data_IF_586103185664
#
_entry.id   IF_586103185664
#
_cell.length_a   1.000
_cell.length_b   1.000
_cell.length_c   1.000
_cell.angle_alpha   90.00
_cell.angle_beta   90.00
_cell.angle_gamma   90.00
#
_symmetry.space_group_name_H-M   'P 1'
#
loop_
_entity.id
_entity.type
_entity.pdbx_description
1 polymer ?
#
# COMPACT_ATOMS: atom_id res chain seq x y z
N UNK A 1 -13.13 -3.20 5.70
CA UNK A 1 -12.88 -4.48 5.07
C UNK A 1 -11.24 -4.37 4.53
N UNK A 2 -11.60 -3.89 3.33
CA UNK A 2 -9.84 -3.35 2.84
C UNK A 2 -8.82 -3.11 4.16
N UNK A 3 -9.25 -1.33 4.62
CA UNK A 3 -8.49 -1.17 5.51
C UNK A 3 -8.31 -2.25 6.78
N UNK A 4 -9.06 -2.94 7.25
CA UNK A 4 -8.95 -3.86 8.19
C UNK A 4 -7.81 -4.94 7.74
N UNK A 5 -7.48 -5.06 6.61
CA UNK A 5 -6.88 -5.94 5.71
C UNK A 5 -5.35 -5.34 5.87
N UNK A 6 -5.40 -4.08 5.43
CA UNK A 6 -4.29 -3.51 5.15
C UNK A 6 -3.18 -3.17 6.55
N UNK A 7 -4.42 -3.11 7.79
CA UNK A 7 -3.87 -3.26 9.18
C UNK A 7 -3.18 -4.47 9.47
N UNK A 8 -3.51 -5.58 9.32
CA UNK A 8 -3.12 -7.17 9.36
C UNK A 8 -2.12 -7.09 8.46
N UNK A 9 -2.41 -6.57 7.10
CA UNK A 9 -0.97 -6.82 6.30
C UNK A 9 0.55 -6.05 6.95
N UNK A 10 0.10 -5.11 7.77
CA UNK A 10 1.02 -4.48 8.68
C UNK A 10 1.53 -4.41 9.39
N UNK A 11 0.57 -5.59 10.76
CA UNK A 11 1.08 -6.30 11.62
C UNK A 11 2.15 -7.66 10.75
N UNK A 12 1.40 -8.80 9.90
CA UNK A 12 1.38 -9.92 9.27
C UNK A 12 2.01 -9.77 7.90
N UNK A 13 2.76 -9.42 7.08
CA UNK A 13 3.01 -9.36 5.50
C UNK A 13 2.65 -10.66 4.78
N UNK A 14 2.92 -12.35 5.68
CA UNK A 14 2.89 -12.80 4.81
C UNK A 14 1.38 -13.71 5.22
N UNK A 15 1.40 -13.59 6.42
CA UNK A 15 -0.63 -14.14 6.71
C UNK A 15 -1.30 -13.35 5.35
N UNK A 16 -1.25 -11.99 5.63
CA UNK A 16 -2.09 -11.33 5.15
C UNK A 16 -1.67 -11.64 3.08
N UNK A 17 -0.88 -11.64 2.78
CA UNK A 17 -0.70 -12.18 1.52
C UNK A 17 -1.41 -13.38 1.26
N UNK A 18 -1.22 -13.94 1.66
CA UNK A 18 -1.74 -15.29 1.87
C UNK A 18 -3.37 -15.32 1.76
N UNK A 19 -3.67 -14.63 2.72
CA UNK A 19 -5.45 -14.39 2.39
C UNK A 19 -5.63 -14.15 1.20
N UNK A 20 -4.77 -12.93 0.89
CA UNK A 20 -5.48 -12.24 -0.68
C UNK A 20 -5.06 -13.03 -2.16
N UNK A 21 -3.79 -14.01 -1.29
CA UNK A 21 -3.99 -14.94 -2.72
C UNK A 21 -5.10 -15.81 -2.90
N UNK A 22 -5.73 -16.72 -1.53
CA UNK A 22 -6.75 -17.11 -1.28
C UNK A 22 -7.69 -16.29 -1.61
N UNK A 23 -8.08 -15.51 -0.89
CA UNK A 23 -9.34 -14.70 -1.88
C UNK A 23 -9.72 -14.80 -3.32
N UNK A 24 -8.54 -14.57 -4.55
CA UNK A 24 -8.44 -14.32 -5.68
C UNK A 24 -8.73 -16.16 -5.81
N UNK A 25 -8.13 -16.95 -5.59
CA UNK A 25 -8.71 -18.45 -5.74
C UNK A 25 -10.05 -18.53 -5.76
N UNK A 26 -10.52 -18.79 -4.28
CA UNK A 26 -11.74 -18.65 -4.12
C UNK A 26 -12.76 -17.97 -5.34
N UNK A 27 -11.95 -16.74 -5.88
CA UNK A 27 -13.05 -16.01 -7.09
C UNK A 27 -13.07 -17.10 -8.50
N UNK A 28 -11.94 -17.91 -8.00
CA UNK A 28 -11.96 -18.29 -9.36
C UNK A 28 -13.11 -19.61 -9.07
N UNK A 29 -13.82 -19.41 -8.05
CA UNK A 29 -14.60 -20.84 -7.94
C UNK A 29 -13.45 -22.26 -7.33
N UNK A 30 -12.30 -22.43 -7.00
CA UNK A 30 -10.93 -23.01 -6.79
C UNK A 30 -11.34 -23.52 -5.27
N UNK A 31 -12.13 -24.10 -4.72
CA UNK A 31 -12.39 -24.79 -3.04
C UNK A 31 -10.58 -25.04 -2.50
N UNK A 32 -8.92 -25.32 -3.34
CA UNK A 32 -7.95 -25.43 -3.14
C UNK A 32 -7.65 -24.38 -1.92
N UNK A 33 -7.46 -24.31 -1.00
CA UNK A 33 -6.50 -23.73 0.26
C UNK A 33 -5.32 -23.55 0.25
N UNK A 34 -4.55 -22.02 -0.14
CA UNK A 34 -2.96 -22.28 -0.24
C UNK A 34 -2.50 -22.65 1.00
N UNK A 35 -2.20 -23.06 1.47
CA UNK A 35 -1.27 -23.05 3.22
C UNK A 35 -0.14 -22.21 3.55
N UNK A 36 0.37 -22.03 4.66
CA UNK A 36 1.50 -21.17 4.77
C UNK A 36 2.49 -21.52 4.61
N UNK A 37 2.61 -22.70 4.64
CA UNK A 37 3.76 -23.65 4.23
C UNK A 37 3.95 -24.15 2.54
N UNK A 38 3.09 -24.00 1.76
CA UNK A 38 3.16 -24.55 0.60
C UNK A 38 3.31 -22.45 -0.20
N UNK A 39 3.03 -21.81 0.48
CA UNK A 39 3.08 -20.48 0.05
C UNK A 39 5.10 -20.18 0.26
N UNK A 40 5.79 -20.93 1.45
CA UNK A 40 6.73 -20.73 1.76
C UNK A 40 7.59 -21.05 0.43
N UNK A 41 7.35 -23.15 0.63
CA UNK A 41 8.37 -23.78 -0.20
C UNK A 41 8.30 -23.92 -1.54
N UNK A 42 7.13 -23.21 -2.21
CA UNK A 42 6.91 -23.33 -3.54
C UNK A 42 7.08 -22.00 -4.36
N UNK A 43 7.46 -22.29 -5.37
CA UNK A 43 7.11 -21.24 -6.77
C UNK A 43 5.63 -21.16 -7.36
N UNK A 44 4.99 -19.27 -7.45
CA UNK A 44 3.66 -19.20 -8.23
C UNK A 44 3.83 -20.49 -8.93
N UNK A 45 4.44 -20.71 -10.34
CA UNK A 45 3.88 -21.48 -10.75
C UNK A 45 3.58 -22.99 -10.20
N UNK A 46 4.08 -23.74 -9.33
CA UNK A 46 3.82 -24.65 -8.63
C UNK A 46 2.66 -25.25 -8.02
N UNK A 47 2.23 -23.59 -7.35
CA UNK A 47 0.79 -23.52 -6.75
C UNK A 47 -0.15 -23.65 -7.64
N UNK A 48 0.32 -22.66 -9.01
CA UNK A 48 -1.25 -22.92 -9.65
C UNK A 48 -0.91 -24.39 -10.20
N UNK A 49 -0.14 -25.11 -10.92
CA UNK A 49 0.06 -26.54 -11.02
C UNK A 49 -0.95 -27.48 -10.35
N UNK A 50 -0.50 -27.19 -8.74
CA UNK A 50 -1.17 -27.93 -7.79
C UNK A 50 -2.81 -27.46 -7.59
N UNK A 51 -3.28 -26.32 -7.50
CA UNK A 51 -4.41 -25.66 -7.85
C UNK A 51 -5.39 -26.16 -8.80
N UNK A 52 -4.81 -26.36 -10.02
CA UNK A 52 -5.05 -26.67 -11.64
C UNK A 52 -5.33 -28.03 -11.48
N UNK A 53 -4.97 -29.06 -10.50
CA UNK A 53 -5.25 -30.45 -10.02
C UNK A 53 -6.13 -30.21 -9.44
N UNK A 54 -6.72 -29.60 -8.29
CA UNK A 54 -7.78 -29.64 -7.36
C UNK A 54 -9.21 -29.37 -7.79
N UNK A 55 -8.69 -28.28 -8.83
CA UNK A 55 -9.65 -28.11 -9.56
C UNK A 55 -10.68 -28.59 -10.47
N UNK A 56 -9.99 -29.59 -11.21
CA UNK A 56 -10.43 -30.50 -12.34
C UNK A 56 -10.96 -31.57 -11.65
N UNK A 57 -11.51 -31.61 -10.69
CA UNK A 57 -11.87 -32.49 -9.90
C UNK A 57 -13.68 -32.13 -10.05
N UNK A 58 -13.93 -30.66 -9.40
CA UNK A 58 -15.13 -30.54 -9.29
C UNK A 58 -15.98 -29.36 -9.60
N UNK A 59 -15.73 -28.61 -11.35
CA UNK A 59 -16.47 -27.40 -11.34
C UNK A 59 -16.33 -27.31 -12.83
N UNK A 60 -17.36 -27.52 -13.66
CA UNK A 60 -17.42 -27.03 -15.38
C UNK A 60 -18.25 -25.80 -15.33
N UNK A 61 -18.44 -24.92 -13.87
CA UNK A 61 -19.00 -23.64 -13.67
C UNK A 61 -18.26 -23.23 -12.44
N UNK A 62 -17.98 -21.45 -13.05
CA UNK A 62 -17.19 -20.43 -12.07
C UNK A 62 -18.23 -19.18 -11.66
N UNK A 63 -17.50 -18.48 -10.85
CA UNK A 63 -18.47 -17.29 -10.34
C UNK A 63 -18.68 -15.98 -11.33
N UNK A 64 -17.74 -16.06 -12.11
CA UNK A 64 -17.69 -15.15 -13.12
C UNK A 64 -18.33 -15.69 -14.33
N UNK A 65 -18.45 -16.89 -14.39
CA UNK A 65 -19.12 -17.56 -15.88
C UNK A 65 -21.05 -17.41 -15.49
N UNK A 66 -21.68 -17.13 -14.44
CA UNK A 66 -22.98 -17.55 -13.86
C UNK A 66 -23.51 -16.21 -14.31
N UNK A 67 -24.53 -16.48 -15.05
CA UNK A 67 -25.53 -15.19 -15.86
C UNK A 67 -26.42 -14.56 -14.58
N UNK A 68 -26.48 -15.02 -13.79
CA UNK A 68 -27.20 -14.83 -12.33
C UNK A 68 -27.23 -13.08 -11.95
N UNK A 69 -28.20 -12.40 -12.17
CA UNK A 69 -28.20 -11.25 -10.91
C UNK A 69 -26.62 -11.05 -10.29
N UNK A 70 -26.74 -12.11 -9.05
CA UNK A 70 -26.24 -12.10 -8.13
C UNK A 70 -24.85 -12.38 -8.55
N UNK A 71 -24.52 -13.14 -9.36
CA UNK A 71 -22.83 -13.37 -9.54
C UNK A 71 -22.95 -12.21 -10.63
N UNK A 72 -23.04 -11.34 -11.55
CA UNK A 72 -23.36 -10.32 -11.79
C UNK A 72 -22.64 -9.09 -11.23
N UNK A 73 -23.57 -9.23 -10.08
CA UNK A 73 -23.18 -7.80 -8.45
C UNK A 73 -21.81 -8.58 -8.22
N UNK A 74 -21.93 -9.86 -8.05
CA UNK A 74 -20.62 -10.55 -7.27
C UNK A 74 -19.11 -9.96 -8.04
N UNK A 75 -19.05 -10.12 -9.48
CA UNK A 75 -17.64 -9.44 -10.56
C UNK A 75 -17.66 -8.58 -10.44
N UNK A 76 -18.57 -7.16 -10.51
CA UNK A 76 -18.32 -5.75 -10.49
C UNK A 76 -18.23 -5.44 -8.76
N UNK A 77 -18.55 -6.06 -7.84
CA UNK A 77 -18.11 -5.96 -6.66
C UNK A 77 -16.77 -6.41 -6.43
N UNK A 78 -16.16 -7.64 -6.94
CA UNK A 78 -14.57 -8.07 -7.07
C UNK A 78 -14.00 -7.07 -7.93
N UNK A 79 -14.00 -6.98 -8.97
CA UNK A 79 -13.36 -5.51 -9.44
C UNK A 79 -13.46 -4.09 -8.50
N UNK A 80 -14.07 -3.93 -7.65
CA UNK A 80 -14.37 -2.34 -7.27
C UNK A 80 -13.56 -2.72 -6.16
N UNK A 81 -13.65 -4.01 -5.48
CA UNK A 81 -12.87 -4.10 -4.00
C UNK A 81 -11.67 -3.88 -4.74
N UNK A 82 -11.03 -5.00 -5.49
CA UNK A 82 -9.25 -4.84 -6.31
C UNK A 82 -9.34 -3.38 -6.50
N UNK A 83 -10.29 -2.74 -7.21
CA UNK A 83 -9.72 -1.55 -7.33
C UNK A 83 -9.80 -0.27 -6.28
N UNK A 84 -10.22 -0.17 -5.08
CA UNK A 84 -10.03 0.37 -3.72
C UNK A 84 -9.03 -0.24 -3.57
N UNK A 85 -8.58 -1.45 -3.38
CA UNK A 85 -7.09 -2.08 -2.63
C UNK A 85 -6.04 -1.77 -2.97
N UNK A 86 -5.85 -1.42 -4.41
CA UNK A 86 -4.61 -1.15 -5.21
C UNK A 86 -4.40 0.24 -4.74
N UNK A 87 -6.11 1.31 -4.71
CA UNK A 87 -5.57 2.79 -4.26
C UNK A 87 -5.62 3.01 -2.46
N UNK A 88 -5.80 2.25 -2.37
CA UNK A 88 -5.40 2.64 -0.57
C UNK A 88 -3.66 2.24 -0.51
N UNK A 89 -3.60 1.14 -1.43
CA UNK A 89 -2.36 0.70 -0.90
C UNK A 89 -1.60 1.79 -1.46
N UNK A 90 -1.53 2.55 -2.88
CA UNK A 90 -0.56 3.86 -3.19
C UNK A 90 -0.08 4.71 -2.23
N UNK A 91 -0.04 4.66 -1.01
CA UNK A 91 0.60 5.94 -0.26
C UNK A 91 1.03 5.05 0.52
N UNK A 92 2.13 3.90 1.18
CA UNK A 92 2.98 3.33 1.08
C UNK A 92 3.08 1.70 1.33
N UNK A 93 2.56 1.23 0.70
CA UNK A 93 2.53 -0.60 0.58
C UNK A 93 2.82 -0.93 -0.83
N UNK A 94 2.58 0.09 -1.89
CA UNK A 94 2.48 -0.46 -2.91
C UNK A 94 4.33 -0.09 -3.40
N UNK A 95 5.19 0.34 -2.67
CA UNK A 95 7.10 0.64 -3.07
C UNK A 95 7.15 -0.27 -1.46
N UNK A 96 6.24 -1.92 -1.03
CA UNK A 96 7.26 -2.56 -0.12
C UNK A 96 7.45 -3.56 -1.36
N UNK A 97 8.87 -4.13 -1.59
CA UNK A 97 9.44 -5.27 -2.10
C UNK A 97 9.00 -6.65 -2.22
N UNK A 98 7.41 -6.83 -1.13
CA UNK A 98 6.91 -7.55 -1.13
C UNK A 98 5.60 -8.16 -1.60
N UNK A 99 4.61 -6.59 -1.55
CA UNK A 99 3.16 -7.43 -2.17
C UNK A 99 3.04 -7.35 -3.75
N UNK A 100 3.57 -6.31 -4.60
CA UNK A 100 3.62 -6.33 -6.15
C UNK A 100 4.53 -7.10 -6.65
N UNK A 101 5.66 -7.48 -5.89
CA UNK A 101 6.22 -8.62 -6.57
C UNK A 101 5.71 -10.31 -6.25
N UNK A 102 5.03 -10.20 -5.25
CA UNK A 102 3.96 -11.27 -5.36
C UNK A 102 3.03 -12.12 -5.64
N UNK A 103 2.21 -10.80 -6.07
CA UNK A 103 0.76 -10.91 -6.22
C UNK A 103 1.02 -10.70 -8.02
N UNK A 104 1.67 -9.65 -8.81
CA UNK A 104 1.97 -9.58 -10.20
C UNK A 104 2.24 -10.92 -10.82
N UNK A 105 3.53 -11.36 -10.36
CA UNK A 105 3.61 -13.16 -11.18
C UNK A 105 2.28 -14.10 -10.65
N UNK A 106 1.77 -13.69 -9.54
CA UNK A 106 0.69 -14.84 -9.18
C UNK A 106 -0.72 -14.66 -10.34
N UNK A 107 -0.92 -13.42 -10.30
CA UNK A 107 -1.88 -13.27 -11.35
C UNK A 107 -1.58 -13.29 -12.66
N UNK A 108 -0.27 -12.87 -13.20
CA UNK A 108 0.31 -13.03 -14.40
C UNK A 108 0.46 -14.52 -14.80
N UNK A 109 0.46 -15.53 -13.81
CA UNK A 109 0.59 -17.40 -13.85
C UNK A 109 -0.65 -17.79 -14.08
N UNK A 110 -1.70 -17.46 -13.19
CA UNK A 110 -3.25 -17.57 -13.11
C UNK A 110 -3.80 -17.31 -14.48
N UNK A 111 -2.96 -15.89 -15.23
CA UNK A 111 -3.80 -15.61 -16.82
C UNK A 111 -2.88 -16.64 -17.77
N UNK A 112 -2.07 -16.64 -17.46
CA UNK A 112 -1.23 -18.04 -18.49
C UNK A 112 -1.85 -19.75 -18.68
N UNK A 113 -2.64 -19.83 -17.49
CA UNK A 113 -3.10 -21.39 -16.82
C UNK A 113 -4.30 -21.58 -18.08
N UNK A 114 -3.91 -22.94 -18.49
CA UNK A 114 -4.85 -23.62 -19.35
C UNK A 114 -6.63 -24.04 -18.67
N UNK A 115 -6.77 -23.53 -17.41
CA UNK A 115 -7.88 -23.22 -16.68
C UNK A 115 -8.62 -22.20 -17.17
N UNK A 116 -10.09 -22.30 -17.61
CA UNK A 116 -10.84 -21.09 -18.15
C UNK A 116 -10.61 -19.84 -16.97
N UNK A 117 -11.15 -20.93 -16.09
CA UNK A 117 -11.90 -19.96 -14.66
C UNK A 117 -10.70 -19.01 -14.15
N UNK A 118 -9.24 -19.72 -13.94
CA UNK A 118 -7.71 -18.72 -13.82
C UNK A 118 -7.86 -17.66 -14.79
N UNK A 119 -7.85 -18.00 -16.11
CA UNK A 119 -7.69 -16.77 -16.65
C UNK A 119 -8.53 -15.63 -16.58
N UNK A 120 -9.91 -16.05 -17.29
CA UNK A 120 -11.00 -15.14 -17.12
C UNK A 120 -10.95 -14.52 -15.36
N UNK A 121 -10.73 -15.09 -14.42
CA UNK A 121 -10.37 -14.29 -13.41
C UNK A 121 -9.16 -13.35 -12.98
N UNK A 122 -7.70 -14.22 -13.58
CA UNK A 122 -6.93 -13.81 -13.68
C UNK A 122 -6.48 -12.25 -14.45
N UNK A 123 -6.94 -12.37 -15.78
CA UNK A 123 -7.40 -11.20 -16.48
C UNK A 123 -8.01 -10.33 -16.20
N UNK A 124 -9.50 -10.68 -15.77
CA UNK A 124 -9.96 -9.60 -15.14
C UNK A 124 -9.39 -8.59 -13.68
N UNK A 125 -8.79 -9.69 -12.60
CA UNK A 125 -8.22 -8.65 -11.52
C UNK A 125 -6.43 -8.33 -12.18
N UNK A 126 -6.00 -8.59 -13.10
CA UNK A 126 -4.98 -7.98 -13.86
C UNK A 126 -5.23 -6.96 -15.07
N UNK A 127 -6.50 -6.97 -15.45
CA UNK A 127 -6.89 -5.38 -16.22
C UNK A 127 -6.37 -4.19 -15.72
N UNK A 128 -6.31 -3.31 -16.89
CA UNK A 128 -5.60 -1.72 -16.37
C UNK A 128 -6.57 -1.03 -14.92
N UNK A 129 -7.66 -1.45 -15.36
CA UNK A 129 -8.51 -0.62 -14.96
C UNK A 129 -8.47 -1.02 -12.93
N UNK A 130 -7.94 -2.30 -12.61
CA UNK A 130 -8.10 -2.60 -11.31
C UNK A 130 -6.40 -2.41 -10.51
N UNK A 131 -5.47 -2.48 -11.86
CA UNK A 131 -4.29 -2.21 -11.18
C UNK A 131 -3.46 -1.33 -11.71
N UNK A 132 -3.94 -0.41 -12.02
CA UNK A 132 -3.71 1.08 -12.92
C UNK A 132 -4.72 1.91 -12.75
N UNK A 133 -5.11 2.24 -11.26
CA UNK A 133 -5.86 3.59 -10.38
C UNK A 133 -4.64 4.41 -9.73
N UNK A 134 -4.14 3.69 -10.23
CA UNK A 134 -2.11 4.93 -9.72
C UNK A 134 -1.92 5.42 -11.03
N UNK A 135 -2.93 6.43 -11.21
CA UNK A 135 -2.18 7.52 -12.19
C UNK A 135 -2.19 7.21 -13.39
N UNK A 136 -3.40 8.13 -14.40
CA UNK A 136 -3.57 8.49 -15.78
C UNK A 136 -4.94 8.45 -15.45
N UNK A 137 -5.58 10.02 -15.19
CA UNK A 137 -6.44 10.33 -16.27
C UNK A 137 -6.32 10.75 -17.39
N UNK A 138 -6.71 10.58 -18.67
CA UNK A 138 -6.81 10.75 -19.48
C UNK A 138 -5.82 10.08 -20.74
N UNK A 139 -6.35 8.83 -21.34
CA UNK A 139 -6.30 8.52 -22.60
C UNK A 139 -7.25 6.94 -23.12
N UNK A 140 -7.94 7.34 -24.35
CA UNK A 140 -9.13 6.35 -25.19
C UNK A 140 -8.09 5.40 -25.10
N UNK A 141 -7.60 4.54 -25.35
CA UNK A 141 -7.35 3.63 -25.35
C UNK A 141 -7.77 2.12 -24.97
N UNK A 142 -9.07 1.73 -25.58
CA UNK A 142 -9.59 0.78 -24.53
C UNK A 142 -10.81 -0.01 -25.39
N UNK A 143 -11.19 0.52 -26.79
CA UNK A 143 -12.50 0.22 -27.61
C UNK A 143 -11.73 -0.35 -29.10
N UNK A 144 -10.62 -0.45 -29.11
CA UNK A 144 -9.90 -0.82 -30.40
C UNK A 144 -10.06 -2.11 -30.55
N UNK A 145 -8.84 -2.61 -29.36
CA UNK A 145 -8.50 -4.09 -29.03
C UNK A 145 -9.41 -5.04 -28.97
N UNK A 146 -10.90 -5.16 -28.66
CA UNK A 146 -12.01 -5.95 -28.92
C UNK A 146 -12.51 -6.12 -30.18
N UNK A 147 -11.92 -5.31 -30.97
CA UNK A 147 -12.69 -5.60 -32.29
C UNK A 147 -11.37 -6.69 -33.36
N UNK A 148 -9.73 -6.62 -32.79
CA UNK A 148 -9.02 -7.20 -33.61
C UNK A 148 -9.11 -8.25 -32.90
N UNK A 149 -9.51 -8.82 -31.79
CA UNK A 149 -9.89 -10.55 -31.75
C UNK A 149 -11.23 -11.49 -32.24
N UNK A 150 -12.42 -10.11 -32.72
CA UNK A 150 -13.04 -10.74 -33.71
C UNK A 150 -13.26 -10.59 -35.21
N UNK A 151 -12.58 -9.51 -35.63
CA UNK A 151 -11.76 -10.29 -37.10
C UNK A 151 -11.13 -11.26 -37.35
N UNK A 152 -9.98 -11.62 -36.36
CA UNK A 152 -9.10 -12.74 -36.31
C UNK A 152 -10.17 -13.88 -36.14
N UNK A 153 -11.34 -14.54 -36.06
CA UNK A 153 -12.61 -15.54 -35.94
C UNK A 153 -13.12 -15.92 -37.13
N UNK A 154 -13.10 -14.53 -37.86
CA UNK A 154 -13.66 -14.82 -38.94
C UNK A 154 -13.14 -15.06 -40.59
N UNK A 155 -11.90 -15.18 -40.20
CA UNK A 155 -11.01 -16.09 -41.34
C UNK A 155 -10.52 -17.50 -41.64
N UNK A 156 -10.52 -18.07 -40.51
CA UNK A 156 -10.50 -19.41 -39.91
C UNK A 156 -11.75 -20.28 -40.87
N UNK A 157 -12.89 -20.16 -41.55
CA UNK A 157 -14.09 -20.54 -41.53
C UNK A 157 -13.91 -20.47 -43.55
N UNK A 158 -12.94 -19.98 -43.95
CA UNK A 158 -13.43 -20.22 -45.31
C UNK A 158 -11.72 -20.77 -46.42
N UNK A 159 -11.57 -21.67 -45.91
CA UNK A 159 -10.34 -22.47 -46.61
C UNK A 159 -10.61 -24.00 -46.69
N UNK A 160 -11.89 -24.66 -47.17
CA UNK A 160 -12.34 -25.82 -47.05
C UNK A 160 -13.45 -26.07 -48.43
N UNK A 161 -13.70 -25.71 -49.41
CA UNK A 161 -13.82 -26.33 -50.57
C UNK A 161 -12.76 -26.09 -51.52
N UNK A 162 -12.47 -27.10 -52.19
CA UNK A 162 -11.56 -27.29 -53.51
C UNK A 162 -11.09 -28.75 -53.91
N UNK A 163 -11.74 -29.17 -54.75
CA UNK A 163 -12.63 -30.53 -54.86
C UNK A 163 -11.26 -31.82 -55.44
N UNK A 164 -11.67 -32.64 -55.77
CA UNK A 164 -10.88 -34.00 -55.42
C UNK A 164 -11.53 -34.23 -56.79
N UNK A 165 -11.13 -34.60 -58.18
CA UNK A 165 -11.96 -35.03 -59.23
C UNK A 165 -10.65 -36.03 -60.04
N UNK A 166 -10.81 -37.07 -60.03
CA UNK A 166 -9.62 -37.42 -60.45
C UNK A 166 -10.08 -38.76 -61.21
N UNK A 167 -9.78 -39.10 -62.65
CA UNK A 167 -9.75 -40.22 -63.35
C UNK A 167 -10.89 -41.06 -63.97
N UNK A 168 -11.19 -41.39 -65.43
CA UNK A 168 -11.78 -42.40 -66.30
C UNK A 168 -11.86 -42.34 -67.58
N UNK A 169 -10.73 -43.07 -68.29
CA UNK A 169 -11.08 -43.33 -69.88
C UNK A 169 -11.89 -44.48 -69.95
N UNK A 170 -12.04 -44.91 -71.19
CA UNK A 170 -12.24 -44.33 -72.46
C UNK A 170 -13.38 -44.90 -73.19
N UNK A 171 -13.86 -44.60 -74.37
CA UNK A 171 -14.59 -45.89 -75.49
C UNK A 171 -14.64 -44.38 -76.55
N UNK A 172 -14.46 -45.64 -78.10
CA UNK A 172 -14.14 -45.72 -79.28
C UNK A 172 -15.14 -44.50 -80.13
N UNK A 173 -14.96 -44.76 -81.73
CA UNK A 173 -15.15 -44.00 -82.96
C UNK A 173 -14.36 -43.51 -83.84
N UNK A 174 -14.02 -43.78 -84.46
CA UNK A 174 -13.49 -44.14 -86.04
C UNK A 174 -14.24 -43.49 -86.88
N UNK A 175 -13.29 -42.26 -88.11
CA UNK A 175 -13.25 -42.63 -89.09
C UNK A 175 -14.61 -42.27 -89.96
N UNK A 176 -14.75 -41.06 -90.05
CA UNK A 176 -14.64 -40.38 -92.23
C UNK A 176 -14.56 -38.83 -92.03
N UNK A 177 -14.18 -38.48 -93.20
CA UNK A 177 -14.11 -37.35 -94.36
C UNK A 177 -12.66 -36.55 -94.51
N UNK A 178 -11.93 -37.39 -95.26
CA UNK A 178 -10.31 -37.20 -95.13
C UNK A 178 -10.49 -35.91 -96.36
N UNK A 179 -11.32 -35.02 -96.59
CA UNK A 179 -11.60 -33.91 -97.74
C UNK A 179 -11.92 -32.71 -97.04
N UNK A 180 -13.08 -32.37 -96.24
CA UNK A 180 -13.46 -31.48 -95.70
C UNK A 180 -12.21 -31.53 -94.37
N UNK A 181 -11.62 -32.52 -93.83
CA UNK A 181 -10.53 -32.30 -92.47
C UNK A 181 -9.68 -31.49 -92.99
N UNK A 182 -9.37 -30.90 -94.14
CA UNK A 182 -8.16 -30.31 -94.90
C UNK A 182 -8.79 -28.65 -94.74
N UNK A 183 -9.95 -28.59 -94.87
CA UNK A 183 -10.68 -26.77 -94.76
C UNK A 183 -10.56 -27.05 -93.29
N UNK A 184 -11.30 -27.55 -92.85
CA UNK A 184 -11.53 -27.86 -91.61
C UNK A 184 -9.68 -27.41 -90.56
N UNK A 185 -8.95 -28.67 -90.81
CA UNK A 185 -7.57 -27.90 -90.07
C UNK A 185 -6.91 -26.85 -90.34
N UNK A 186 -7.54 -26.40 -91.75
CA UNK A 186 -6.84 -24.98 -91.82
C UNK A 186 -7.74 -24.27 -91.10
N UNK A 187 -9.05 -23.58 -91.01
CA UNK A 187 -9.47 -23.39 -89.85
C UNK A 187 -9.23 -23.57 -88.19
N UNK A 188 -9.37 -24.77 -87.92
CA UNK A 188 -8.41 -25.28 -86.84
C UNK A 188 -7.16 -25.01 -86.46
N UNK A 189 -6.21 -24.44 -87.75
CA UNK A 189 -4.44 -24.30 -87.51
C UNK A 189 -5.14 -23.03 -87.13
N UNK A 190 -6.19 -21.72 -87.56
CA UNK A 190 -5.87 -20.55 -87.33
C UNK A 190 -6.29 -20.20 -86.33
N UNK A 191 -7.31 -20.57 -85.58
CA UNK A 191 -7.99 -20.76 -84.47
C UNK A 191 -6.89 -21.04 -83.30
N UNK A 192 -6.44 -22.08 -83.39
CA UNK A 192 -5.37 -22.67 -82.63
C UNK A 192 -4.09 -21.17 -82.48
N UNK A 193 -4.06 -20.31 -83.72
CA UNK A 193 -2.70 -19.71 -83.57
C UNK A 193 -3.29 -18.79 -82.79
N UNK A 194 -4.44 -17.62 -82.87
CA UNK A 194 -5.28 -16.90 -82.17
C UNK A 194 -5.09 -17.17 -80.82
N UNK A 195 -5.85 -18.53 -80.61
CA UNK A 195 -5.79 -19.10 -78.98
C UNK A 195 -4.43 -18.59 -78.92
N UNK A 196 -2.96 -19.63 -79.40
CA UNK A 196 -1.97 -18.88 -78.58
C UNK A 196 -1.80 -17.68 -78.56
N UNK A 197 -2.25 -16.58 -79.46
CA UNK A 197 -2.03 -15.28 -79.05
C UNK A 197 -2.83 -15.10 -78.02
N UNK A 198 -4.02 -14.81 -78.08
CA UNK A 198 -4.95 -14.64 -76.96
C UNK A 198 -4.35 -15.34 -75.32
N UNK A 199 -3.53 -16.47 -75.83
CA UNK A 199 -3.53 -16.59 -74.03
C UNK A 199 -2.01 -15.90 -73.80
N UNK A 200 -1.27 -15.78 -74.83
CA UNK A 200 -0.31 -15.20 -74.49
C UNK A 200 -0.12 -13.50 -73.96
N UNK A 201 -1.44 -12.89 -74.64
CA UNK A 201 -1.62 -11.39 -73.84
C UNK A 201 -2.38 -11.81 -72.47
N UNK A 202 -3.23 -12.55 -72.40
CA UNK A 202 -3.65 -12.68 -71.00
C UNK A 202 -2.87 -13.06 -70.03
N UNK A 203 -2.03 -13.89 -70.09
CA UNK A 203 -0.56 -14.05 -70.08
C UNK A 203 -0.10 -12.82 -69.10
N UNK A 204 0.26 -12.09 -70.47
CA UNK A 204 1.07 -10.87 -70.13
C UNK A 204 0.41 -9.99 -69.28
N UNK A 205 -1.10 -9.67 -69.56
CA UNK A 205 -2.07 -8.73 -68.64
C UNK A 205 -1.88 -9.66 -67.27
N UNK A 206 -2.15 -10.42 -67.08
CA UNK A 206 -2.15 -11.48 -65.27
C UNK A 206 -0.52 -10.85 -64.76
N UNK A 207 0.54 -11.13 -65.54
CA UNK A 207 1.46 -10.41 -64.90
C UNK A 207 2.32 -9.02 -64.63
N UNK A 208 1.09 -8.81 -65.93
CA UNK A 208 1.41 -6.89 -65.48
C UNK A 208 0.68 -6.58 -64.08
N UNK A 209 -0.45 -7.12 -63.60
CA UNK A 209 -1.53 -7.09 -63.12
C UNK A 209 -1.13 -7.02 -61.73
N UNK A 210 -0.09 -8.53 -61.54
CA UNK A 210 0.25 -9.03 -60.17
C UNK A 210 2.04 -8.06 -59.95
N UNK A 211 2.23 -7.62 -60.44
CA UNK A 211 3.51 -6.87 -60.42
C UNK A 211 2.80 -5.41 -60.37
N UNK A 212 2.15 -5.16 -60.26
CA UNK A 212 0.99 -3.91 -60.05
C UNK A 212 0.58 -3.99 -58.57
N UNK A 213 -0.10 -5.08 -58.32
CA UNK A 213 -0.66 -5.23 -56.91
C UNK A 213 0.57 -5.85 -55.93
N UNK A 214 1.41 -6.10 -56.59
CA UNK A 214 2.99 -6.53 -55.62
C UNK A 214 3.14 -5.05 -54.85
N UNK A 215 3.60 -4.41 -55.87
CA UNK A 215 4.19 -2.53 -55.95
C UNK A 215 3.32 -1.93 -54.76
N UNK A 216 2.00 -2.21 -55.00
CA UNK A 216 0.77 -1.27 -54.14
C UNK A 216 0.78 -1.89 -52.90
N UNK A 217 1.11 -3.39 -52.41
CA UNK A 217 1.53 -4.15 -51.12
C UNK A 217 2.84 -3.19 -50.62
N UNK A 218 3.86 -3.18 -50.92
CA UNK A 218 5.11 -2.54 -50.70
C UNK A 218 4.73 -0.96 -50.04
N UNK A 219 4.09 -0.17 -51.53
CA UNK A 219 3.58 1.10 -50.81
C UNK A 219 2.78 1.32 -49.68
N UNK A 220 2.05 0.54 -49.61
CA UNK A 220 1.21 0.20 -48.12
C UNK A 220 1.93 -0.23 -47.07
N UNK A 221 3.12 -1.08 -47.26
CA UNK A 221 3.96 -1.65 -46.33
C UNK A 221 4.69 -0.58 -45.48
N UNK A 222 5.37 0.35 -46.33
CA UNK A 222 6.26 1.04 -46.72
C UNK A 222 5.45 2.36 -45.55
N UNK A 223 3.85 2.55 -46.04
CA UNK A 223 3.12 3.66 -45.71
C UNK A 223 2.80 3.43 -44.17
N UNK A 224 2.63 2.26 -44.15
CA UNK A 224 2.31 1.75 -42.51
C UNK A 224 3.63 1.74 -41.93
N UNK A 225 4.81 1.19 -42.08
CA UNK A 225 5.86 1.38 -41.50
C UNK A 225 6.10 2.70 -41.33
N UNK A 226 6.10 3.63 -41.87
CA UNK A 226 6.05 5.48 -41.61
C UNK A 226 5.28 6.03 -40.41
N UNK A 227 4.31 5.61 -40.51
CA UNK A 227 2.83 5.82 -39.70
C UNK A 227 3.49 5.46 -38.23
N UNK A 228 3.48 3.82 -37.96
CA UNK A 228 4.03 3.42 -36.81
C UNK A 228 5.54 3.72 -36.41
N UNK A 229 6.24 4.27 -37.07
CA UNK A 229 7.60 5.05 -36.13
C UNK A 229 6.99 6.63 -36.01
N UNK A 230 6.07 6.90 -36.56
CA UNK A 230 5.67 8.32 -36.27
C UNK A 230 4.95 8.31 -35.14
N UNK A 231 3.92 7.24 -35.16
CA UNK A 231 3.14 7.10 -33.89
C UNK A 231 3.87 6.72 -32.10
N UNK A 232 5.11 5.72 -32.88
CA UNK A 232 6.23 5.34 -31.29
C UNK A 232 6.98 7.48 -31.45
N UNK A 233 6.85 8.20 -32.16
CA UNK A 233 7.54 9.37 -31.89
C UNK A 233 6.57 10.47 -31.12
N UNK A 234 5.55 10.37 -31.22
CA UNK A 234 4.75 11.33 -30.58
C UNK A 234 4.14 10.67 -29.74
N UNK A 235 4.12 9.21 -29.26
CA UNK A 235 3.99 8.36 -27.82
C UNK A 235 4.94 8.78 -26.97
N UNK A 236 6.86 8.84 -27.70
CA UNK A 236 7.80 9.43 -26.86
C UNK A 236 7.57 10.61 -26.52
N UNK A 237 7.04 11.61 -26.97
CA UNK A 237 6.92 12.82 -27.05
C UNK A 237 6.02 13.44 -25.87
N UNK A 238 4.87 12.81 -25.97
CA UNK A 238 3.57 12.91 -25.20
C UNK A 238 4.09 12.24 -23.60
N UNK A 239 4.71 11.24 -23.78
CA UNK A 239 5.49 10.71 -22.43
C UNK A 239 6.58 11.21 -21.74
N UNK A 240 7.49 12.16 -22.71
CA UNK A 240 8.28 13.02 -21.90
C UNK A 240 8.06 14.70 -21.26
N UNK A 241 6.36 14.78 -22.02
CA UNK A 241 5.49 16.13 -21.98
C UNK A 241 4.55 15.69 -20.22
N UNK A 242 4.62 14.48 -20.49
CA UNK A 242 3.89 14.58 -18.96
C UNK A 242 4.72 14.53 -17.85
N UNK A 243 5.93 13.54 -18.24
CA UNK A 243 7.22 13.86 -16.81
C UNK A 243 7.45 15.25 -16.39
N UNK A 244 7.70 16.16 -17.24
CA UNK A 244 7.68 17.18 -17.45
C UNK A 244 6.63 18.08 -16.53
N UNK A 245 5.71 17.88 -16.72
CA UNK A 245 4.66 18.37 -15.96
C UNK A 245 4.09 17.69 -14.77
N UNK A 246 4.36 16.74 -14.41
CA UNK A 246 4.36 15.88 -13.44
C UNK A 246 5.66 16.08 -12.33
N UNK A 247 6.83 16.47 -12.98
CA UNK A 247 7.60 16.98 -12.43
C UNK A 247 7.84 18.29 -11.79
N UNK A 248 7.05 19.43 -12.51
CA UNK A 248 6.67 20.20 -12.15
C UNK A 248 5.66 20.13 -11.12
N UNK A 249 4.92 20.20 -10.71
CA UNK A 249 3.35 19.60 -9.74
C UNK A 249 4.42 18.88 -8.97
N UNK A 250 5.01 18.22 -8.56
CA UNK A 250 5.81 17.86 -7.27
C UNK A 250 6.82 18.81 -6.55
N UNK A 251 7.30 19.51 -8.26
CA UNK A 251 8.34 20.23 -7.46
C UNK A 251 7.27 21.42 -6.49
N UNK A 252 6.27 21.76 -6.82
CA UNK A 252 5.15 22.65 -6.14
C UNK A 252 5.13 22.46 -4.97
N UNK A 253 4.20 21.37 -4.98
CA UNK A 253 3.78 20.74 -3.85
C UNK A 253 5.47 20.58 -2.53
N UNK A 254 6.33 19.72 -2.50
CA UNK A 254 7.35 19.85 -1.73
C UNK A 254 7.56 21.26 -1.50
N UNK A 255 7.56 22.26 -2.41
CA UNK A 255 7.92 23.59 -2.11
C UNK A 255 6.59 24.69 -1.05
N UNK A 256 5.70 23.71 -1.13
CA UNK A 256 4.23 23.87 -0.26
C UNK A 256 4.84 23.12 1.03
N UNK A 257 5.53 22.08 1.02
CA UNK A 257 5.45 21.47 2.58
C UNK A 257 6.95 22.16 3.03
N UNK A 258 7.66 22.14 2.57
CA UNK A 258 9.22 22.71 3.15
C UNK A 258 8.30 24.08 3.47
N UNK A 259 7.66 24.92 3.31
CA UNK A 259 7.26 26.63 3.53
C UNK A 259 6.36 25.81 5.13
N UNK A 260 5.57 24.92 4.97
CA UNK A 260 5.00 24.46 6.39
C UNK A 260 5.96 23.83 7.14
N UNK A 261 7.09 23.19 6.78
CA UNK A 261 7.83 22.65 7.59
C UNK A 261 8.59 23.99 8.19
N UNK A 262 8.95 24.77 7.50
CA UNK A 262 9.87 26.02 8.50
C UNK A 262 8.32 26.64 9.01
N UNK A 263 7.38 27.47 8.94
CA UNK A 263 5.97 27.77 9.32
C UNK A 263 6.10 26.98 10.95
N UNK A 264 6.07 25.88 11.01
CA UNK A 264 5.69 24.94 11.95
C UNK A 264 7.12 24.80 13.24
N UNK A 265 8.50 24.99 12.28
CA UNK A 265 9.85 24.86 12.78
C UNK A 265 9.89 26.20 13.86
N UNK A 266 9.70 27.22 13.02
CA UNK A 266 9.23 28.77 13.89
C UNK A 266 8.96 28.83 14.81
N UNK A 267 7.24 28.68 14.73
CA UNK A 267 6.21 27.94 16.19
C UNK A 267 6.65 27.47 17.02
N UNK A 268 7.58 26.61 16.48
CA UNK A 268 7.96 25.60 17.82
C UNK A 268 9.49 25.83 18.51
N UNK A 269 10.24 26.95 17.69
CA UNK A 269 11.05 27.84 18.67
C UNK A 269 10.09 28.94 19.44
N UNK A 270 9.60 29.65 18.85
CA UNK A 270 8.76 30.52 19.65
C UNK A 270 8.13 29.89 21.19
N UNK A 271 7.17 28.61 21.31
CA UNK A 271 7.00 27.78 22.30
C UNK A 271 8.47 27.29 23.33
N UNK A 272 9.67 27.18 22.58
CA UNK A 272 10.38 26.61 23.62
C UNK A 272 11.33 27.69 24.17
N UNK A 273 11.47 28.82 23.56
CA UNK A 273 11.51 30.45 24.07
C UNK A 273 10.59 30.68 25.36
N UNK A 274 9.08 30.49 25.06
CA UNK A 274 8.13 30.86 25.96
C UNK A 274 8.66 29.73 27.04
N UNK A 275 8.61 28.18 27.12
CA UNK A 275 8.91 27.47 28.10
C UNK A 275 10.10 27.70 29.41
N UNK A 276 11.13 28.36 28.28
CA UNK A 276 12.53 28.88 28.93
C UNK A 276 12.24 29.96 29.93
N UNK A 277 11.65 30.74 29.40
CA UNK A 277 11.10 31.95 30.13
C UNK A 277 10.12 31.18 31.29
N UNK A 278 9.15 31.00 30.63
CA UNK A 278 8.47 30.38 31.96
C UNK A 278 9.48 29.03 33.08
N UNK A 279 10.31 28.41 33.02
CA UNK A 279 11.46 28.13 33.81
C UNK A 279 12.45 29.16 34.23
N UNK A 280 12.47 30.01 34.16
CA UNK A 280 14.00 30.76 34.28
C UNK A 280 12.60 31.46 35.36
N UNK A 281 11.33 31.48 35.28
CA UNK A 281 10.47 32.33 36.06
C UNK A 281 9.87 31.37 37.50
N UNK A 282 10.05 30.20 37.39
CA UNK A 282 9.67 28.76 38.23
C UNK A 282 11.20 28.82 39.16
N UNK A 283 12.08 28.57 38.40
CA UNK A 283 13.38 28.64 38.73
C UNK A 283 13.77 30.04 40.11
N UNK A 284 13.33 30.95 39.59
CA UNK A 284 13.20 32.68 40.55
C UNK A 284 12.48 32.20 41.36
N UNK A 285 11.37 31.90 41.81
CA UNK A 285 10.37 31.75 42.77
C UNK A 285 10.84 30.81 43.47
N UNK A 286 11.38 29.55 43.28
CA UNK A 286 11.72 28.80 44.18
C UNK A 286 12.73 29.14 44.95
N UNK A 287 14.24 29.98 44.48
CA UNK A 287 15.02 30.83 45.01
C UNK A 287 14.26 31.46 45.80
N UNK A 288 13.63 32.27 45.62
CA UNK A 288 13.33 33.41 46.48
C UNK A 288 11.93 32.73 47.70
N UNK A 289 11.62 31.73 47.29
CA UNK A 289 10.92 31.01 48.63
C UNK A 289 11.70 30.29 49.43
N UNK A 290 12.90 29.43 48.87
CA UNK A 290 13.80 28.98 49.39
C UNK A 290 15.15 29.94 50.74
N UNK A 291 15.05 31.11 50.40
CA UNK A 291 15.38 32.40 50.79
C UNK A 291 14.78 32.74 52.44
N UNK A 292 13.50 32.95 51.51
CA UNK A 292 12.06 32.91 52.59
C UNK A 292 11.86 32.42 53.89
N UNK A 293 12.41 30.82 53.10
CA UNK A 293 12.13 29.45 54.52
C UNK A 293 13.43 29.66 55.09
N UNK A 294 14.87 30.03 54.37
CA UNK A 294 15.57 30.07 55.48
C UNK A 294 15.96 31.08 56.37
N UNK A 295 15.58 32.40 55.88
CA UNK A 295 15.30 33.22 56.69
C UNK A 295 14.02 33.17 58.24
N UNK A 296 13.04 32.43 57.65
CA UNK A 296 11.83 32.25 58.75
C UNK A 296 12.28 31.07 59.80
N UNK A 297 13.31 30.02 59.63
CA UNK A 297 14.19 29.14 60.27
C UNK A 297 15.09 29.58 60.75
N UNK A 298 15.97 30.70 60.76
CA UNK A 298 16.81 31.45 61.34
C UNK A 298 16.14 32.09 62.52
N UNK A 299 14.79 32.76 62.08
CA UNK A 299 14.06 33.39 63.22
C UNK A 299 13.46 32.48 64.49
N UNK A 300 12.84 31.48 63.57
CA UNK A 300 12.50 30.67 64.64
C UNK A 300 13.17 29.89 65.47
N UNK A 301 14.90 29.78 65.38
CA UNK A 301 16.11 29.29 65.96
C UNK A 301 16.38 30.59 66.78
N UNK A 302 15.93 31.78 66.48
CA UNK A 302 17.01 32.37 67.64
C UNK A 302 15.89 32.77 68.75
N UNK A 303 14.62 33.00 68.00
CA UNK A 303 12.95 33.26 69.71
C UNK A 303 13.26 31.74 70.30
N UNK A 304 13.75 30.56 69.81
CA UNK A 304 14.00 29.54 70.61
C UNK A 304 14.87 29.43 71.61
N UNK A 305 16.08 29.82 71.01
CA UNK A 305 17.16 30.31 71.84
C UNK A 305 16.89 31.34 73.23
N UNK A 306 15.79 32.92 72.96
CA UNK A 306 15.19 33.26 73.64
C UNK A 306 15.07 32.47 74.63
N UNK A 307 13.94 31.97 74.47
CA UNK A 307 12.68 31.07 75.25
C UNK A 307 13.38 30.39 76.26
N UNK A 308 14.47 29.50 75.75
CA UNK A 308 15.63 28.68 76.58
C UNK A 308 16.45 30.01 77.23
N UNK A 309 16.79 30.75 77.29
CA UNK A 309 17.30 31.58 78.20
C UNK A 309 16.76 32.08 79.02
N UNK A 310 15.71 32.67 78.72
CA UNK A 310 14.13 33.18 79.73
C UNK A 310 13.92 32.01 80.86
N UNK A 311 14.09 30.38 80.49
CA UNK A 311 13.43 29.35 80.97
C UNK A 311 14.90 29.20 82.43
N UNK A 312 16.13 29.33 81.59
CA UNK A 312 16.86 28.91 82.69
C UNK A 312 16.93 30.12 83.88
N UNK A 313 16.45 31.49 83.48
CA UNK A 313 16.34 32.39 84.17
C UNK A 313 15.29 32.68 85.09
N UNK A 314 14.06 31.94 84.93
CA UNK A 314 13.47 31.53 85.52
C UNK A 314 13.43 30.53 86.57
N UNK A 315 14.03 29.36 86.21
CA UNK A 315 14.65 28.52 86.92
C UNK A 315 15.39 28.81 87.83
N UNK A 316 16.29 29.96 87.73
CA UNK A 316 17.67 30.36 88.82
C UNK A 316 16.42 31.16 90.01
N UNK A 317 15.44 31.91 89.58
CA UNK A 317 14.75 32.52 90.29
C UNK A 317 13.30 31.63 91.12
N UNK A 318 13.34 30.63 90.59
CA UNK A 318 12.38 29.23 91.16
C UNK A 318 13.38 28.80 92.50
N UNK A 319 14.66 28.49 92.04
CA UNK A 319 15.42 27.77 93.16
C UNK A 319 15.99 29.03 94.49
N UNK A 320 15.92 30.06 93.86
CA UNK A 320 16.21 31.22 95.08
C UNK A 320 15.01 31.31 95.57
N UNK A 321 13.63 31.31 94.89
CA UNK A 321 12.37 31.46 95.62
C UNK A 321 12.38 30.01 97.05
N UNK A 322 12.38 28.53 96.48
CA UNK A 322 12.35 27.62 96.89
C UNK A 322 13.53 27.54 98.42
N UNK A 323 14.85 27.94 98.05
CA UNK A 323 15.69 28.26 99.29
C UNK A 323 15.44 29.18 99.63
N UNK A 324 14.61 30.51 99.67
CA UNK A 324 14.08 31.33 100.66
C UNK A 324 13.10 30.64 101.83
N UNK A 325 12.00 29.55 100.68
CA UNK A 325 11.10 28.76 101.76
C UNK A 325 11.88 28.07 102.75
N UNK A 326 12.35 26.86 102.41
CA UNK A 326 13.68 26.40 102.83
C UNK A 326 14.17 27.03 104.05
N UNK A 327 14.41 28.41 103.75
CA UNK A 327 15.53 29.61 104.92
C UNK A 327 14.29 29.54 105.97
N UNK A 328 12.85 29.93 105.16
CA UNK A 328 11.72 30.34 106.02
C UNK A 328 11.32 29.32 107.34
N UNK A 329 10.91 27.80 106.55
CA UNK A 329 10.53 26.95 107.28
C UNK A 329 11.70 26.07 108.20
N UNK A 330 12.79 26.14 108.48
CA UNK A 330 13.68 25.72 108.83
C UNK A 330 13.73 27.37 110.27
N UNK A 331 13.37 28.28 109.89
CA UNK A 331 12.90 29.38 110.91
C UNK A 331 11.84 29.25 112.02
N UNK A 332 11.01 28.92 110.92
CA UNK A 332 9.31 28.42 111.81
C UNK A 332 9.64 27.14 112.54
N UNK A 333 10.46 26.15 112.14
CA UNK A 333 10.22 25.00 112.96
C UNK A 333 10.94 24.89 114.23
N UNK A 334 12.22 26.09 113.85
CA UNK A 334 13.10 26.66 115.39
C UNK A 334 12.48 27.44 116.44
N UNK A 335 10.88 28.19 115.86
CA UNK A 335 10.38 28.93 116.54
C UNK A 335 9.21 27.81 117.30
N UNK A 336 9.29 26.36 116.70
CA UNK A 336 8.26 25.19 117.13
C UNK A 336 8.89 24.67 118.29
N UNK A 337 9.97 24.61 118.15
CA UNK A 337 11.19 23.98 119.22
C UNK A 337 11.34 25.09 120.85
N UNK A 338 11.06 26.04 120.18
CA UNK A 338 10.64 27.07 121.14
C UNK A 338 9.56 27.11 122.12
N UNK A 339 8.79 27.31 121.53
CA UNK A 339 7.72 26.90 122.25
C UNK A 339 7.36 25.55 122.65
N UNK A 340 8.13 24.72 122.76
CA UNK A 340 7.51 23.25 122.87
C UNK A 340 8.91 22.79 124.02
N UNK A 341 9.75 23.69 124.49
CA UNK A 341 10.55 23.69 125.47
C UNK A 341 10.51 24.60 126.87
N UNK A 342 10.58 24.14 128.05
CA UNK A 342 10.34 24.44 129.48
C UNK A 342 10.49 25.84 129.10
N UNK A 343 10.22 27.12 129.46
CA UNK A 343 10.75 28.60 129.18
C UNK A 343 12.07 28.09 130.22
N UNK A 344 11.88 27.95 131.62
CA UNK A 344 12.87 28.27 132.37
C UNK A 344 14.05 27.37 132.09
N UNK A 345 14.36 26.61 131.42
CA UNK A 345 15.64 25.84 131.20
C UNK A 345 16.49 26.93 129.76
N UNK A 346 15.55 27.18 128.36
CA UNK A 346 16.31 28.06 127.54
C UNK A 346 16.89 29.73 128.50
N UNK A 347 16.32 30.07 130.03
CA UNK A 347 17.22 31.29 129.98
C UNK A 347 18.42 31.36 130.71
N UNK A 348 18.47 29.75 131.02
CA UNK A 348 19.51 28.96 131.93
C UNK A 348 20.64 29.44 130.67
N UNK A 349 20.70 28.41 129.84
CA UNK A 349 21.47 28.15 128.68
C UNK A 349 22.13 29.38 127.86
N UNK A 350 21.13 30.50 127.31
CA UNK A 350 21.48 31.95 127.13
C UNK A 350 22.35 32.64 127.87
N UNK A 351 22.50 32.63 129.29
CA UNK A 351 23.53 33.12 129.77
C UNK A 351 24.78 32.97 130.34
N UNK A 352 24.93 31.53 129.11
CA UNK A 352 26.09 30.67 129.48
C UNK A 352 27.15 30.19 128.48
N UNK A 353 26.87 30.78 127.23
CA UNK A 353 26.90 31.18 125.94
C UNK A 353 27.41 32.87 126.28
#
# INVERSE_FOLDING_TARGET
VVDDWIDRYKTERKLGLLELINFIIHCCGCKGVVTPELFKDLQNAQIINQLTKEFKKDSSCYPLSMSTPEWKKFGANMSEFLSILVQRCQNSILYDDGLMDSVIPFLTGLSDSQIRAFRHTGTLAGERRCVVSADVDSSPIGEDYLKLEKAGRSAASVTQLRGTGAAGTPASAESAASSTVQEGTIELSELKVLLAELTQDINKSEKANEKATAKAHERQKQEMKQANEWLRQEIQQANERLRQEVQLELRQVLGKIEERIQKNSVKLSTLADQLEHLNETFTNRIEMAEHSAASAEERAVNVSLECKKLREKLGDRLAALEDGSRRYNVRIEGLRRIESSNPVKFAAELFLK
#
